data_IF_358014051119
#
_entry.id   IF_358014051119
#
_cell.length_a   1.000
_cell.length_b   1.000
_cell.length_c   1.000
_cell.angle_alpha   90.00
_cell.angle_beta   90.00
_cell.angle_gamma   90.00
#
_symmetry.space_group_name_H-M   'P 1'
#
loop_
_entity.id
_entity.type
_entity.pdbx_description
1 polymer ?
#
# COMPACT_ATOMS: atom_id res chain seq x y z
N UNK A 1 81.29 -5.38 4.00
CA UNK A 1 82.79 -5.02 3.24
C UNK A 1 82.28 -4.17 2.51
N UNK A 2 82.53 -2.66 2.75
CA UNK A 2 83.38 -1.80 1.93
C UNK A 2 82.16 -0.80 1.52
N UNK A 3 81.67 0.80 1.98
CA UNK A 3 82.19 1.93 1.73
C UNK A 3 82.67 2.60 0.25
N UNK A 4 81.99 3.79 0.47
CA UNK A 4 82.83 4.62 1.09
C UNK A 4 82.07 6.04 0.07
N UNK A 5 81.73 7.16 0.53
CA UNK A 5 82.17 8.61 -0.13
C UNK A 5 81.47 9.55 -1.22
N UNK A 6 81.36 10.92 -1.60
CA UNK A 6 81.33 11.78 -0.84
C UNK A 6 80.52 12.87 -0.92
N UNK A 7 80.08 14.01 -0.49
CA UNK A 7 80.04 15.55 -1.15
C UNK A 7 81.09 15.83 -1.06
N UNK A 8 81.13 17.25 -1.88
CA UNK A 8 79.85 18.82 -2.31
C UNK A 8 80.30 19.43 -3.09
N UNK A 9 79.09 20.10 -3.95
CA UNK A 9 79.46 21.67 -3.99
C UNK A 9 78.51 22.42 -4.24
N UNK A 10 78.80 23.14 -4.05
CA UNK A 10 78.10 24.81 -3.33
C UNK A 10 78.61 25.69 -4.87
N UNK A 11 77.09 26.22 -5.25
CA UNK A 11 77.44 27.40 -6.12
C UNK A 11 76.02 28.48 -6.66
N UNK A 12 75.80 29.21 -5.67
CA UNK A 12 75.30 30.54 -6.08
C UNK A 12 74.73 31.15 -6.71
N UNK A 13 73.98 31.89 -6.22
CA UNK A 13 73.15 32.79 -6.36
C UNK A 13 72.59 33.84 -7.41
N UNK A 14 71.12 33.32 -8.48
CA UNK A 14 71.21 34.74 -8.80
C UNK A 14 69.31 35.23 -9.04
N UNK A 15 69.73 36.54 -7.92
CA UNK A 15 68.05 36.87 -7.53
C UNK A 15 67.35 37.45 -9.15
N UNK A 16 66.26 36.99 -8.89
CA UNK A 16 65.54 37.98 -10.81
C UNK A 16 64.73 38.19 -10.28
N UNK A 17 64.23 39.56 -9.78
CA UNK A 17 62.82 40.14 -9.17
C UNK A 17 61.91 40.47 -10.38
N UNK A 18 61.26 39.62 -11.06
CA UNK A 18 59.94 40.11 -11.90
C UNK A 18 58.88 40.78 -11.11
N UNK A 19 58.43 41.86 -11.36
CA UNK A 19 57.29 42.42 -10.93
C UNK A 19 55.90 41.62 -12.31
N UNK A 20 55.33 40.58 -11.72
CA UNK A 20 54.43 40.74 -12.66
C UNK A 20 52.99 41.03 -12.01
N UNK A 21 52.28 42.01 -12.93
CA UNK A 21 51.33 43.49 -13.12
C UNK A 21 50.16 41.62 -12.60
N UNK A 22 49.02 42.46 -11.50
CA UNK A 22 47.94 41.75 -11.20
C UNK A 22 47.03 42.54 -11.98
N UNK A 23 46.67 42.20 -13.55
CA UNK A 23 45.40 42.33 -14.07
C UNK A 23 44.48 41.39 -13.88
N UNK A 24 43.59 41.90 -12.80
CA UNK A 24 42.46 40.89 -11.92
C UNK A 24 41.14 40.85 -13.29
N UNK A 25 41.32 39.60 -13.81
CA UNK A 25 40.36 38.87 -14.53
C UNK A 25 38.96 38.78 -13.11
N UNK A 26 38.26 39.74 -13.90
CA UNK A 26 37.37 39.41 -12.91
C UNK A 26 35.98 38.30 -13.51
N UNK A 27 36.59 37.01 -13.37
CA UNK A 27 36.09 36.31 -13.78
C UNK A 27 34.40 36.08 -13.14
N UNK A 28 33.03 36.80 -14.00
CA UNK A 28 32.04 37.02 -13.62
C UNK A 28 31.89 35.08 -13.35
N UNK A 29 32.04 34.71 -12.61
CA UNK A 29 31.29 33.01 -12.28
C UNK A 29 29.67 33.41 -12.75
N UNK A 30 29.04 33.08 -13.28
CA UNK A 30 28.12 32.39 -13.64
C UNK A 30 27.59 31.61 -12.31
N UNK A 31 26.89 32.10 -11.34
CA UNK A 31 26.49 31.09 -10.27
C UNK A 31 25.30 30.81 -10.59
N UNK A 32 25.04 29.78 -11.50
CA UNK A 32 23.83 28.90 -11.55
C UNK A 32 23.79 28.28 -10.63
N UNK A 33 22.69 29.07 -9.67
CA UNK A 33 22.47 28.49 -8.07
C UNK A 33 21.25 27.23 -8.43
N UNK A 34 22.31 25.94 -8.54
CA UNK A 34 21.83 24.66 -8.09
C UNK A 34 21.17 25.10 -6.60
N UNK A 35 19.69 25.54 -6.76
CA UNK A 35 19.26 25.55 -5.80
C UNK A 35 19.13 24.28 -4.95
N UNK A 36 20.65 24.00 -3.76
CA UNK A 36 20.53 22.65 -2.99
C UNK A 36 19.00 22.77 -2.15
N UNK A 37 18.46 21.48 -2.70
CA UNK A 37 17.12 21.17 -1.92
C UNK A 37 17.68 21.28 -0.15
N UNK A 38 16.63 22.25 0.43
CA UNK A 38 16.52 22.09 1.81
C UNK A 38 16.37 20.84 2.51
N UNK A 39 15.29 20.20 1.83
CA UNK A 39 14.78 19.14 2.24
C UNK A 39 16.09 17.85 2.86
N UNK A 40 15.71 17.30 4.10
CA UNK A 40 17.41 16.29 4.51
C UNK A 40 16.82 15.43 5.69
N UNK A 41 17.12 14.00 5.65
CA UNK A 41 17.12 13.14 6.72
C UNK A 41 16.33 12.06 6.47
N UNK A 42 15.69 11.46 7.48
CA UNK A 42 15.01 10.17 7.30
C UNK A 42 13.53 10.66 7.79
N UNK A 43 12.92 9.92 6.94
CA UNK A 43 11.38 9.02 7.35
C UNK A 43 11.13 7.38 7.80
N UNK A 44 10.62 6.98 8.38
CA UNK A 44 10.46 5.64 8.77
C UNK A 44 8.89 5.55 8.80
N UNK A 45 8.74 3.80 7.88
CA UNK A 45 6.65 4.01 7.55
C UNK A 45 6.97 2.68 8.01
N UNK A 46 5.72 2.08 8.72
CA UNK A 46 5.53 0.64 8.82
C UNK A 46 3.92 0.26 8.25
N UNK A 47 3.62 -0.89 8.25
CA UNK A 47 1.95 -1.06 8.88
C UNK A 47 1.52 -1.59 7.34
N UNK A 48 0.23 -1.59 6.78
CA UNK A 48 -1.00 -2.07 6.35
C UNK A 48 -0.32 -2.05 5.01
N UNK A 49 -0.46 -3.73 4.76
CA UNK A 49 -0.14 -4.72 3.33
C UNK A 49 -0.53 -3.55 1.81
N UNK A 50 -1.98 -3.08 2.48
CA UNK A 50 -2.66 -2.16 1.75
C UNK A 50 -2.32 -1.33 1.21
N UNK A 51 -1.45 -0.44 1.56
CA UNK A 51 -1.09 0.38 1.40
C UNK A 51 0.61 0.77 1.31
N UNK A 52 1.00 -0.36 1.04
CA UNK A 52 2.40 -0.63 0.88
C UNK A 52 2.77 -0.44 -0.44
N UNK A 53 2.38 -1.05 -1.63
CA UNK A 53 2.71 -0.42 -2.89
C UNK A 53 2.89 0.82 -2.92
N UNK A 54 1.53 1.69 -3.05
CA UNK A 54 1.48 3.05 -3.48
C UNK A 54 2.60 3.96 -2.68
N UNK A 55 2.90 3.45 -1.12
CA UNK A 55 3.73 4.53 -0.38
C UNK A 55 5.24 3.72 -0.64
N UNK A 56 5.56 2.51 -1.56
CA UNK A 56 6.84 2.53 -2.45
C UNK A 56 6.97 3.81 -3.39
N UNK A 57 5.77 3.52 -3.94
CA UNK A 57 5.92 4.49 -5.43
C UNK A 57 5.92 6.54 -4.66
N UNK A 58 5.42 6.62 -3.68
CA UNK A 58 5.40 8.18 -3.19
C UNK A 58 6.93 8.29 -2.57
N UNK A 59 7.51 7.16 -1.98
CA UNK A 59 9.25 7.26 -1.47
C UNK A 59 9.65 7.58 -2.42
N UNK A 60 9.83 6.51 -3.52
CA UNK A 60 10.66 7.15 -4.24
C UNK A 60 10.81 7.99 -5.51
N UNK A 61 9.22 8.48 -5.51
CA UNK A 61 9.04 9.48 -6.66
C UNK A 61 9.81 10.93 -5.66
N UNK A 62 9.38 10.84 -4.50
CA UNK A 62 9.86 11.98 -3.28
C UNK A 62 11.47 11.72 -3.34
N UNK A 63 11.90 10.99 -3.14
CA UNK A 63 13.27 10.78 -3.34
C UNK A 63 13.91 11.21 -4.35
N UNK A 64 13.11 11.09 -5.37
CA UNK A 64 13.88 11.32 -6.75
C UNK A 64 13.93 13.10 -6.95
N UNK A 65 12.96 13.54 -5.78
CA UNK A 65 13.03 15.44 -5.96
C UNK A 65 13.82 15.42 -4.70
N UNK A 66 13.77 15.02 -3.87
CA UNK A 66 14.59 15.20 -2.98
C UNK A 66 15.54 14.39 -2.05
N UNK A 67 17.07 14.13 -3.14
CA UNK A 67 17.82 13.34 -2.74
C UNK A 67 18.56 13.03 -2.20
N UNK A 68 18.50 14.02 -1.03
CA UNK A 68 18.81 13.79 0.28
C UNK A 68 18.36 13.47 1.64
N UNK A 69 16.81 13.07 1.25
CA UNK A 69 15.69 12.08 2.09
C UNK A 69 16.17 10.68 1.45
N UNK A 70 15.79 9.69 3.05
CA UNK A 70 15.94 8.91 2.81
C UNK A 70 14.43 8.18 3.56
N UNK A 71 13.22 7.39 2.52
CA UNK A 71 11.93 6.90 3.56
C UNK A 71 12.43 5.31 3.13
N UNK A 72 12.25 4.85 4.56
CA UNK A 72 12.06 3.50 4.49
C UNK A 72 10.63 3.21 4.67
N UNK A 73 10.46 2.22 4.44
CA UNK A 73 8.30 1.63 3.87
C UNK A 73 9.06 -0.22 4.39
N UNK A 74 7.83 -0.62 5.36
CA UNK A 74 7.97 -1.91 5.67
C UNK A 74 6.91 -2.25 5.88
N UNK A 75 5.64 -3.25 4.79
CA UNK A 75 4.57 -3.87 5.74
C UNK A 75 4.83 -5.01 7.19
N UNK A 76 3.75 -5.35 7.64
CA UNK A 76 3.47 -5.49 8.81
C UNK A 76 1.87 -5.88 9.33
N UNK A 77 1.26 -5.06 8.70
CA UNK A 77 -0.22 -5.27 8.96
C UNK A 77 -0.44 -4.18 9.73
N UNK A 78 -1.93 -3.53 9.63
CA UNK A 78 -2.34 -2.93 10.46
C UNK A 78 -2.54 -2.20 11.33
N UNK A 79 -2.24 -3.58 12.13
CA UNK A 79 -2.31 -3.21 13.67
C UNK A 79 -0.97 -3.01 14.13
N UNK A 80 0.18 -3.51 13.67
CA UNK A 80 1.25 -3.19 13.72
C UNK A 80 1.96 -1.44 13.60
N UNK A 81 1.36 -1.01 12.08
CA UNK A 81 1.31 0.23 11.64
C UNK A 81 0.67 1.20 13.11
N UNK A 82 -0.76 0.98 13.36
CA UNK A 82 -0.83 1.99 14.62
C UNK A 82 0.30 1.69 15.81
N UNK A 83 0.46 0.49 15.65
CA UNK A 83 1.16 0.18 17.64
C UNK A 83 2.85 0.88 17.00
N UNK A 84 3.31 0.82 16.32
CA UNK A 84 4.61 1.60 15.65
C UNK A 84 4.57 3.03 15.64
N UNK A 85 3.33 3.70 15.01
CA UNK A 85 3.37 5.00 15.12
C UNK A 85 2.59 5.46 16.56
N UNK A 86 1.92 4.99 16.88
CA UNK A 86 1.46 5.27 18.86
C UNK A 86 2.82 5.27 19.72
N UNK A 87 3.65 4.27 19.61
CA UNK A 87 4.75 3.99 19.99
C UNK A 87 6.07 4.91 19.76
N UNK A 88 5.84 5.89 18.59
CA UNK A 88 6.63 6.79 17.93
C UNK A 88 7.95 5.69 17.57
N UNK A 89 7.77 4.10 17.43
CA UNK A 89 8.74 3.37 16.85
C UNK A 89 9.16 4.31 15.28
N UNK A 90 8.06 4.66 14.52
CA UNK A 90 7.96 4.93 13.22
C UNK A 90 7.75 6.47 13.35
N UNK A 91 8.31 6.96 11.82
CA UNK A 91 7.32 8.73 11.76
C UNK A 91 5.84 8.54 11.57
N UNK A 92 5.58 7.61 10.44
CA UNK A 92 4.07 7.53 10.09
C UNK A 92 4.00 5.79 10.04
N UNK A 93 2.18 5.80 10.59
CA UNK A 93 1.76 3.87 10.53
C UNK A 93 1.13 4.16 8.91
N UNK A 94 0.63 2.79 8.26
CA UNK A 94 0.06 2.77 7.16
C UNK A 94 -0.95 1.99 7.85
N UNK A 95 -1.80 2.33 7.69
CA UNK A 95 -3.68 2.26 8.50
C UNK A 95 -4.62 1.89 7.33
N UNK A 96 -5.50 0.39 7.63
CA UNK A 96 -6.00 0.48 6.31
C UNK A 96 -7.49 -0.03 6.89
N UNK A 97 -7.99 0.59 8.34
CA UNK A 97 -9.62 0.80 8.39
C UNK A 97 -9.67 1.80 9.24
N UNK A 98 -10.50 2.46 9.76
CA UNK A 98 -11.47 3.33 10.38
C UNK A 98 -10.46 3.76 12.18
N UNK A 99 -9.96 4.63 12.00
CA UNK A 99 -9.27 4.64 13.62
C UNK A 99 -10.25 4.21 14.97
N UNK A 100 -10.43 3.74 15.44
CA UNK A 100 -11.16 3.37 16.68
C UNK A 100 -11.05 4.82 17.80
N UNK A 101 -11.87 4.71 18.65
CA UNK A 101 -12.37 5.99 19.33
C UNK A 101 -10.85 5.38 21.16
N UNK A 102 -10.49 4.30 20.80
CA UNK A 102 -10.08 3.81 21.80
C UNK A 102 -8.31 3.86 21.37
N UNK A 103 -7.87 4.31 19.96
CA UNK A 103 -7.07 4.31 19.19
C UNK A 103 -7.15 5.79 19.10
N UNK A 104 -8.20 6.77 19.06
CA UNK A 104 -7.91 8.15 19.48
C UNK A 104 -7.25 8.37 20.84
N UNK A 105 -7.91 7.87 21.37
CA UNK A 105 -7.94 8.01 23.12
C UNK A 105 -6.14 7.68 23.14
N UNK A 106 -5.71 7.36 22.50
CA UNK A 106 -4.09 7.25 22.46
C UNK A 106 -3.65 7.76 21.90
N UNK A 107 -4.03 8.90 21.53
CA UNK A 107 -3.00 10.14 20.59
C UNK A 107 -3.11 9.62 19.29
N UNK A 108 -4.12 9.08 18.49
CA UNK A 108 -3.73 8.69 17.02
C UNK A 108 -4.01 9.47 16.18
N UNK A 109 -3.49 10.29 15.50
CA UNK A 109 -3.33 11.17 14.16
C UNK A 109 -3.59 11.01 13.04
N UNK A 110 -4.36 11.15 12.35
CA UNK A 110 -4.86 10.85 10.75
C UNK A 110 -4.80 11.54 9.41
N UNK A 111 -4.44 11.22 8.71
CA UNK A 111 -4.86 11.60 6.96
C UNK A 111 -5.52 10.74 6.37
N UNK A 112 -6.56 10.71 5.56
CA UNK A 112 -7.07 9.57 4.22
C UNK A 112 -6.12 10.46 3.25
N UNK A 113 -5.60 9.21 2.50
CA UNK A 113 -4.65 9.64 1.37
C UNK A 113 -5.07 8.85 0.01
N UNK A 114 -5.92 7.73 0.06
CA UNK A 114 -6.53 6.60 -0.83
C UNK A 114 -8.02 5.91 -0.36
N UNK A 115 -8.44 5.47 -1.34
CA UNK A 115 -9.55 4.49 -1.19
C UNK A 115 -8.62 2.49 -1.90
N UNK A 116 -9.03 1.93 -1.14
CA UNK A 116 -8.85 0.62 -1.67
C UNK A 116 -9.97 -0.52 -1.36
N UNK A 117 -10.11 -1.83 -1.63
CA UNK A 117 -11.17 -2.91 -1.53
C UNK A 117 -10.47 -4.18 -1.31
N UNK A 118 -11.07 -4.93 -0.63
CA UNK A 118 -10.75 -6.28 -0.34
C UNK A 118 -11.66 -6.70 -1.62
N UNK A 119 -11.78 -8.10 -2.41
CA UNK A 119 -11.87 -9.19 -2.96
C UNK A 119 -12.09 -10.66 -2.64
N UNK A 120 -12.69 -11.78 -2.95
CA UNK A 120 -13.41 -12.55 -2.62
C UNK A 120 -12.49 -13.23 -3.77
N UNK A 121 -11.21 -14.46 -3.38
CA UNK A 121 -10.51 -14.67 -4.37
C UNK A 121 -10.33 -16.29 -4.41
N UNK A 122 -10.28 -16.92 -5.73
CA UNK A 122 -10.69 -18.22 -5.69
C UNK A 122 -8.98 -18.92 -6.49
N UNK A 123 -8.89 -19.93 -6.37
CA UNK A 123 -7.76 -20.61 -7.55
C UNK A 123 -8.59 -20.72 -8.90
N UNK A 124 -7.78 -20.15 -9.88
CA UNK A 124 -8.15 -19.82 -11.55
C UNK A 124 -8.35 -21.87 -11.77
N UNK A 125 -7.73 -22.62 -11.04
CA UNK A 125 -8.10 -24.33 -11.58
C UNK A 125 -9.17 -24.65 -11.25
N UNK A 126 -10.00 -23.80 -9.75
CA UNK A 126 -11.40 -24.31 -9.52
C UNK A 126 -12.18 -24.71 -10.31
N UNK A 127 -12.65 -25.94 -9.79
CA UNK A 127 -13.70 -26.95 -10.94
C UNK A 127 -14.89 -26.24 -11.03
N UNK A 128 -15.25 -25.24 -9.87
CA UNK A 128 -16.42 -24.53 -10.17
C UNK A 128 -16.53 -22.81 -10.87
N UNK A 129 -15.04 -22.67 -11.11
CA UNK A 129 -15.12 -21.22 -11.46
C UNK A 129 -15.99 -20.42 -12.23
N UNK A 130 -16.22 -21.54 -13.52
CA UNK A 130 -17.13 -21.04 -14.78
C UNK A 130 -19.03 -21.22 -14.06
N UNK A 131 -19.25 -21.70 -12.59
CA UNK A 131 -20.52 -21.41 -12.32
C UNK A 131 -20.68 -20.01 -12.07
N UNK A 132 -19.56 -19.82 -10.92
CA UNK A 132 -19.17 -18.62 -10.14
C UNK A 132 -19.26 -17.37 -11.21
N UNK A 133 -18.66 -17.42 -12.07
CA UNK A 133 -18.45 -15.87 -13.33
C UNK A 133 -19.56 -16.18 -13.39
N UNK A 134 -21.08 -17.19 -13.41
CA UNK A 134 -22.17 -16.83 -13.82
C UNK A 134 -23.31 -16.20 -12.92
N UNK A 135 -22.78 -17.03 -11.71
CA UNK A 135 -23.77 -17.35 -10.43
C UNK A 135 -23.55 -16.06 -9.44
N UNK A 136 -22.23 -15.95 -9.68
CA UNK A 136 -21.45 -15.16 -8.07
C UNK A 136 -21.83 -15.65 -7.02
N UNK A 137 -21.08 -15.39 -6.28
CA UNK A 137 -21.97 -15.59 -4.83
C UNK A 137 -22.02 -14.33 -3.81
N UNK A 138 -23.38 -14.30 -3.62
CA UNK A 138 -24.26 -13.61 -2.36
C UNK A 138 -23.71 -13.54 -0.92
N UNK A 139 -23.36 -12.58 -0.28
CA UNK A 139 -22.90 -12.15 0.61
C UNK A 139 -23.62 -12.86 1.90
N UNK A 140 -24.82 -14.01 1.94
CA UNK A 140 -25.15 -14.87 2.93
C UNK A 140 -24.34 -16.20 2.49
N UNK A 141 -23.93 -16.59 1.31
CA UNK A 141 -23.08 -17.39 0.72
C UNK A 141 -21.68 -17.43 1.49
N UNK A 142 -20.85 -15.95 1.93
CA UNK A 142 -19.95 -15.86 2.26
C UNK A 142 -19.55 -16.04 3.81
N UNK A 143 -21.10 -15.41 4.40
CA UNK A 143 -21.35 -15.33 5.41
C UNK A 143 -21.18 -16.84 5.96
N UNK A 144 -21.95 -17.65 5.51
CA UNK A 144 -22.17 -19.01 5.65
C UNK A 144 -20.48 -19.89 5.50
N UNK A 145 -19.83 -19.31 5.13
CA UNK A 145 -18.76 -20.36 4.75
C UNK A 145 -17.54 -19.47 5.90
N UNK A 146 -17.58 -18.52 6.16
CA UNK A 146 -16.35 -17.45 7.19
C UNK A 146 -16.76 -17.42 8.11
N UNK A 147 -18.44 -17.43 9.16
CA UNK A 147 -18.52 -16.85 9.93
C UNK A 147 -19.26 -18.23 10.50
N UNK A 148 -20.26 -18.63 9.71
CA UNK A 148 -21.65 -19.77 10.20
C UNK A 148 -20.72 -20.85 9.98
N UNK A 149 -19.71 -21.16 8.93
CA UNK A 149 -18.91 -22.35 9.03
C UNK A 149 -19.96 -23.91 8.29
N UNK A 150 -21.03 -23.21 7.69
CA UNK A 150 -22.28 -24.22 7.45
C UNK A 150 -22.11 -24.43 6.07
N UNK A 151 -21.20 -24.33 5.36
CA UNK A 151 -20.34 -24.38 3.69
C UNK A 151 -19.17 -24.72 3.74
N UNK A 152 -18.98 -25.61 3.36
CA UNK A 152 -17.89 -26.71 3.95
C UNK A 152 -17.32 -27.25 2.16
N UNK A 153 -18.03 -27.16 1.09
CA UNK A 153 -17.72 -27.86 0.32
C UNK A 153 -18.49 -27.24 -0.90
N UNK A 154 -17.63 -26.85 -2.06
CA UNK A 154 -18.00 -25.95 -3.00
C UNK A 154 -19.50 -26.25 -4.03
N UNK A 155 -20.04 -27.81 -3.62
CA UNK A 155 -21.19 -27.91 -4.15
C UNK A 155 -22.08 -27.26 -3.31
N UNK A 156 -22.35 -26.94 -1.69
CA UNK A 156 -23.14 -26.05 -1.27
C UNK A 156 -23.32 -25.04 -1.62
N UNK A 157 -22.63 -23.82 -1.30
CA UNK A 157 -21.78 -22.72 -1.66
C UNK A 157 -22.38 -22.67 -3.71
N UNK A 158 -22.47 -23.71 -4.33
CA UNK A 158 -23.19 -22.94 -6.08
C UNK A 158 -24.57 -23.49 -6.25
N UNK A 159 -25.11 -24.58 -4.57
CA UNK A 159 -26.53 -25.08 -4.89
C UNK A 159 -26.18 -26.20 -6.19
N UNK A 160 -25.02 -27.10 -6.00
CA UNK A 160 -25.25 -28.60 -6.61
C UNK A 160 -24.27 -29.85 -5.79
N UNK A 161 -24.47 -30.94 -5.89
CA UNK A 161 -24.18 -32.28 -5.40
C UNK A 161 -22.63 -32.45 -5.18
N UNK A 162 -21.29 -31.34 -5.94
CA UNK A 162 -20.87 -31.34 -5.77
C UNK A 162 -19.72 -31.08 -4.81
N UNK A 163 -19.15 -32.63 -3.95
CA UNK A 163 -18.60 -32.84 -2.61
C UNK A 163 -16.91 -32.45 -2.79
N UNK A 164 -16.42 -31.41 -3.41
CA UNK A 164 -15.06 -31.16 -3.67
C UNK A 164 -14.93 -30.00 -2.41
N UNK A 165 -13.90 -30.38 -1.59
CA UNK A 165 -14.13 -29.38 -0.26
C UNK A 165 -13.94 -27.96 -0.27
N UNK A 166 -14.33 -27.12 0.01
CA UNK A 166 -14.11 -25.85 0.55
C UNK A 166 -12.93 -25.62 1.57
N UNK A 167 -11.90 -24.67 0.99
CA UNK A 167 -10.91 -24.53 2.28
C UNK A 167 -10.60 -22.61 2.54
N UNK A 168 -11.43 -22.28 3.16
CA UNK A 168 -11.47 -20.80 3.33
C UNK A 168 -9.63 -20.52 4.12
N UNK A 169 -9.40 -19.43 3.60
CA UNK A 169 -7.81 -18.51 3.86
C UNK A 169 -8.35 -17.24 4.71
N UNK A 170 -8.17 -17.04 6.04
CA UNK A 170 -7.82 -15.91 6.53
C UNK A 170 -6.93 -15.52 6.74
N UNK A 171 -6.96 -14.19 7.65
CA UNK A 171 -5.66 -13.33 8.09
C UNK A 171 -5.13 -13.25 9.59
N UNK A 172 -3.86 -14.01 9.96
CA UNK A 172 -3.53 -14.41 11.09
C UNK A 172 -2.82 -12.65 11.93
N UNK A 173 -2.80 -11.78 11.10
CA UNK A 173 -2.42 -10.67 11.63
C UNK A 173 -3.12 -9.71 11.36
N UNK A 174 -3.37 -8.91 12.97
CA UNK A 174 -4.08 -7.89 12.74
C UNK A 174 -4.25 -6.56 11.71
N UNK A 175 -5.10 -6.83 10.67
CA UNK A 175 -5.15 -6.17 9.31
C UNK A 175 -6.37 -5.87 9.42
N UNK A 176 -6.94 -4.67 8.17
CA UNK A 176 -7.75 -4.03 7.97
C UNK A 176 -8.47 -4.78 6.73
N UNK A 177 -8.13 -5.84 5.70
CA UNK A 177 -8.72 -6.75 4.79
C UNK A 177 -9.39 -7.84 5.59
N UNK A 178 -9.44 -8.18 6.91
CA UNK A 178 -9.94 -9.14 7.52
C UNK A 178 -11.03 -8.47 8.54
N UNK A 179 -10.45 -7.26 9.29
CA UNK A 179 -11.87 -6.39 9.52
C UNK A 179 -12.88 -5.72 8.67
N UNK A 180 -12.39 -5.28 7.31
CA UNK A 180 -13.49 -5.36 6.22
C UNK A 180 -14.16 -5.93 5.63
N UNK A 181 -13.25 -7.29 5.63
CA UNK A 181 -14.23 -8.38 5.26
C UNK A 181 -14.98 -8.99 5.98
N UNK A 182 -15.06 -8.99 7.42
CA UNK A 182 -15.63 -9.22 8.55
C UNK A 182 -17.09 -8.12 8.70
N UNK A 183 -16.93 -6.49 8.50
CA UNK A 183 -17.46 -6.17 8.38
C UNK A 183 -18.65 -6.33 7.10
N UNK A 184 -18.24 -6.27 5.91
CA UNK A 184 -19.18 -7.19 5.05
C UNK A 184 -19.68 -8.15 5.56
N UNK A 185 -19.40 -8.99 6.30
CA UNK A 185 -20.03 -10.18 6.75
C UNK A 185 -21.03 -10.12 7.74
N UNK A 186 -22.03 -8.99 7.55
CA UNK A 186 -22.39 -8.29 8.42
C UNK A 186 -22.14 -7.97 9.96
N UNK A 187 -21.52 -6.89 9.90
CA UNK A 187 -20.84 -6.27 10.70
C UNK A 187 -20.46 -7.12 11.58
N UNK A 188 -19.18 -8.20 11.32
CA UNK A 188 -18.62 -8.81 12.46
C UNK A 188 -16.85 -8.50 12.65
N UNK A 189 -16.43 -9.27 13.27
CA UNK A 189 -14.57 -8.91 13.85
C UNK A 189 -14.20 -9.90 13.50
N UNK A 190 -12.77 -9.72 12.59
CA UNK A 190 -11.52 -10.02 12.13
C UNK A 190 -11.86 -11.67 12.84
N UNK A 191 -12.22 -11.51 14.60
CA UNK A 191 -11.92 -13.06 15.34
C UNK A 191 -13.44 -13.49 14.45
N UNK A 192 -13.91 -13.39 14.39
CA UNK A 192 -14.85 -14.38 14.00
C UNK A 192 -14.87 -14.78 12.63
N UNK A 193 -13.53 -14.65 11.76
CA UNK A 193 -13.57 -15.30 10.67
C UNK A 193 -13.48 -16.69 11.14
N UNK A 194 -13.69 -17.49 10.49
CA UNK A 194 -13.27 -19.18 9.62
C UNK A 194 -12.37 -19.68 9.04
N UNK A 195 -11.53 -20.15 8.91
CA UNK A 195 -10.20 -20.74 8.07
C UNK A 195 -8.92 -20.60 8.53
N UNK A 196 -8.09 -20.95 7.40
CA UNK A 196 -6.81 -21.21 8.07
C UNK A 196 -6.30 -19.80 7.86
N UNK A 197 -5.40 -19.12 8.74
CA UNK A 197 -4.72 -17.87 8.92
C UNK A 197 -3.74 -17.99 8.52
N UNK A 198 -3.66 -16.80 7.86
CA UNK A 198 -1.98 -16.94 7.20
C UNK A 198 -1.28 -15.58 7.30
N UNK A 199 -0.20 -15.14 6.84
CA UNK A 199 0.49 -13.67 7.23
C UNK A 199 0.36 -12.92 6.39
N UNK A 200 -0.12 -11.81 6.05
CA UNK A 200 0.00 -10.83 5.29
C UNK A 200 -1.45 -11.25 3.97
N UNK A 201 -1.27 -10.01 2.98
CA UNK A 201 -2.14 -10.45 1.68
C UNK A 201 -1.14 -11.25 0.48
N UNK A 202 0.22 -11.91 0.68
CA UNK A 202 0.80 -12.22 -0.23
C UNK A 202 0.55 -13.69 0.73
N UNK A 203 0.46 -14.18 1.64
CA UNK A 203 0.14 -15.03 2.05
C UNK A 203 -0.58 -15.92 2.07
N UNK A 204 -2.19 -15.01 2.00
CA UNK A 204 -3.71 -15.34 1.52
C UNK A 204 -3.12 -15.63 -0.11
N UNK A 205 -2.94 -14.65 -0.59
CA UNK A 205 -2.93 -15.08 -2.57
C UNK A 205 -1.77 -16.48 -3.07
N UNK A 206 -1.23 -16.56 -2.25
CA UNK A 206 0.08 -17.77 -2.74
C UNK A 206 -0.36 -18.70 -1.77
N UNK A 207 -1.70 -18.76 -1.01
CA UNK A 207 -2.11 -20.10 -0.49
C UNK A 207 -3.38 -20.69 -1.69
N UNK A 208 -4.31 -19.34 -1.67
CA UNK A 208 -5.19 -19.73 -2.69
C UNK A 208 -4.73 -20.07 -4.12
N UNK A 209 -3.29 -19.33 -4.46
CA UNK A 209 -2.99 -20.01 -5.75
C UNK A 209 -2.73 -21.67 -6.09
N UNK A 210 -1.81 -22.12 -4.75
CA UNK A 210 -1.21 -23.33 -4.68
C UNK A 210 -2.55 -24.47 -4.45
N UNK A 211 -3.72 -23.81 -3.56
CA UNK A 211 -4.93 -24.67 -3.33
C UNK A 211 -6.35 -24.44 -4.38
N UNK A 212 -6.42 -25.68 -5.05
CA UNK A 212 -7.66 -25.56 -6.16
C UNK A 212 -9.16 -25.43 -5.06
N UNK A 213 -8.92 -26.15 -4.21
CA UNK A 213 -9.96 -26.11 -3.21
C UNK A 213 -10.47 -24.14 -2.25
N UNK A 214 -9.11 -23.58 -2.61
CA UNK A 214 -8.92 -22.46 -1.61
C UNK A 214 -10.14 -21.52 -2.31
N UNK A 215 -10.56 -20.54 -1.05
CA UNK A 215 -10.90 -19.51 -1.07
C UNK A 215 -10.29 -18.83 -0.31
N UNK A 216 -10.41 -17.14 -0.96
CA UNK A 216 -9.91 -16.38 0.02
C UNK A 216 -9.97 -14.67 -0.37
N UNK A 217 -9.44 -13.46 0.67
CA UNK A 217 -9.91 -12.77 0.30
C UNK A 217 -8.68 -11.11 0.43
N UNK A 218 -8.43 -10.60 -0.84
CA UNK A 218 -7.03 -9.73 -0.62
C UNK A 218 -7.59 -8.38 -1.08
N UNK A 219 -6.90 -7.88 -1.04
CA UNK A 219 -6.42 -6.22 -1.14
C UNK A 219 -6.24 -6.53 -3.20
N UNK A 220 -6.84 -5.22 -3.72
CA UNK A 220 -6.41 -5.41 -5.03
C UNK A 220 -4.91 -5.39 -5.64
N UNK A 221 -4.38 -5.19 -4.77
CA UNK A 221 -2.88 -5.03 -5.65
C UNK A 221 -2.34 -6.37 -5.35
N UNK A 222 -2.91 -7.51 -4.94
CA UNK A 222 -2.07 -8.93 -4.26
C UNK A 222 -2.79 -9.80 -5.22
N UNK A 223 -4.07 -9.09 -5.90
CA UNK A 223 -5.19 -9.83 -7.18
C UNK A 223 -4.68 -9.45 -8.39
N UNK A 224 -3.80 -8.18 -8.99
CA UNK A 224 -4.08 -7.73 -9.87
C UNK A 224 -2.40 -7.14 -10.16
N UNK A 225 -2.12 -7.46 -11.09
CA UNK A 225 -0.83 -6.49 -11.39
C UNK A 225 -0.65 -5.38 -11.80
N UNK A 226 -0.16 -4.50 -11.58
CA UNK A 226 -0.50 -2.88 -11.11
C UNK A 226 0.01 -2.60 -13.43
N UNK A 227 1.29 -3.52 -13.87
CA UNK A 227 1.61 -2.68 -15.05
C UNK A 227 0.53 -3.40 -16.22
N UNK A 228 0.70 -4.79 -16.15
CA UNK A 228 -0.49 -5.76 -16.97
C UNK A 228 -2.26 -4.88 -16.61
N UNK A 229 -2.46 -5.03 -15.83
CA UNK A 229 -3.79 -4.48 -14.78
C UNK A 229 -4.71 -6.05 -15.37
N UNK A 230 -3.95 -7.10 -15.12
CA UNK A 230 -4.58 -8.13 -15.64
C UNK A 230 -4.26 -8.77 -13.94
N UNK A 231 -5.50 -10.32 -13.81
CA UNK A 231 -5.09 -10.77 -12.03
C UNK A 231 -3.63 -11.35 -12.66
N UNK A 232 -2.94 -11.98 -11.50
CA UNK A 232 -2.37 -12.69 -11.19
C UNK A 232 -2.11 -14.11 -11.58
N UNK A 233 -1.41 -15.00 -12.76
CA UNK A 233 -1.92 -16.38 -12.87
C UNK A 233 -2.34 -17.25 -11.77
N UNK A 234 -2.98 -17.65 -12.00
CA UNK A 234 -3.55 -18.69 -10.84
C UNK A 234 -4.65 -18.35 -9.83
N UNK A 235 -4.86 -16.67 -9.86
CA UNK A 235 -5.87 -16.01 -8.94
C UNK A 235 -6.86 -16.00 -10.33
N UNK A 236 -8.48 -15.98 -9.85
CA UNK A 236 -9.02 -15.26 -10.04
C UNK A 236 -10.15 -14.40 -9.12
N UNK A 237 -11.26 -13.70 -9.03
CA UNK A 237 -12.03 -13.29 -8.00
C UNK A 237 -13.62 -13.74 -8.35
N UNK A 238 -13.56 -14.11 -7.02
CA UNK A 238 -15.61 -14.94 -7.13
C UNK A 238 -16.07 -12.97 -7.71
N UNK A 239 -17.17 -13.22 -8.40
CA UNK A 239 -18.17 -12.28 -8.58
C UNK A 239 -19.03 -12.18 -7.53
N UNK A 240 -19.07 -11.15 -6.96
CA UNK A 240 -20.00 -10.61 -5.98
C UNK A 240 -22.05 -10.39 -6.43
N UNK A 241 -22.87 -11.08 -6.21
CA UNK A 241 -24.16 -11.06 -6.61
C UNK A 241 -24.84 -10.34 -5.10
N UNK A 242 -24.71 -8.93 -6.02
CA UNK A 242 -25.24 -7.58 -5.61
C UNK A 242 -26.93 -7.87 -4.81
N UNK A 243 -27.28 -8.35 -5.86
CA UNK A 243 -28.57 -7.92 -5.88
C UNK A 243 -29.38 -9.61 -5.12
N UNK A 244 -28.95 -10.67 -5.58
CA UNK A 244 -29.23 -11.63 -4.96
C UNK A 244 -30.03 -12.36 -5.89
N UNK A 245 -29.89 -11.97 -7.14
CA UNK A 245 -30.25 -13.13 -8.39
C UNK A 245 -30.00 -14.25 -8.89
N UNK A 246 -29.39 -14.70 -8.17
CA UNK A 246 -28.79 -16.12 -8.85
C UNK A 246 -28.01 -15.68 -9.91
N UNK A 247 -27.14 -14.51 -10.64
CA UNK A 247 -26.74 -14.36 -11.45
C UNK A 247 -26.32 -13.28 -11.76
N UNK A 248 -24.97 -13.41 -11.97
CA UNK A 248 -23.77 -11.91 -12.22
C UNK A 248 -24.64 -11.09 -13.58
N UNK A 249 -25.23 -9.59 -13.26
CA UNK A 249 -25.72 -9.00 -14.25
C UNK A 249 -24.62 -8.20 -14.85
N UNK A 250 -24.84 -7.36 -16.01
CA UNK A 250 -23.60 -6.72 -16.84
C UNK A 250 -23.04 -5.91 -15.25
N UNK A 251 -23.88 -4.41 -15.14
CA UNK A 251 -23.16 -3.75 -14.09
C UNK A 251 -22.65 -4.33 -12.72
N UNK A 252 -22.70 -5.64 -12.20
CA UNK A 252 -22.09 -6.55 -11.12
C UNK A 252 -20.76 -7.23 -11.66
N UNK A 253 -20.45 -7.37 -13.21
CA UNK A 253 -19.31 -7.85 -13.92
C UNK A 253 -18.42 -6.91 -14.40
N UNK A 254 -17.76 -6.70 -13.06
CA UNK A 254 -16.42 -5.85 -13.37
C UNK A 254 -15.36 -6.22 -12.63
N UNK A 255 -14.75 -7.37 -13.01
CA UNK A 255 -13.83 -7.70 -12.18
C UNK A 255 -12.77 -8.75 -13.32
N UNK A 256 -12.88 -8.45 -14.50
CA UNK A 256 -11.95 -9.21 -15.29
C UNK A 256 -10.47 -7.84 -15.12
N UNK A 257 -10.37 -6.71 -15.19
CA UNK A 257 -9.34 -5.92 -15.14
C UNK A 257 -9.15 -4.88 -13.97
N UNK A 258 -8.51 -4.67 -13.33
CA UNK A 258 -7.95 -3.89 -11.94
C UNK A 258 -8.81 -2.35 -12.50
N UNK A 259 -8.52 -1.96 -13.76
CA UNK A 259 -8.94 -0.30 -14.09
C UNK A 259 -10.58 -0.82 -13.83
N UNK A 260 -11.65 -1.74 -14.12
CA UNK A 260 -12.67 -2.15 -13.87
C UNK A 260 -13.20 -1.80 -12.51
N UNK A 261 -12.58 -2.92 -11.81
CA UNK A 261 -12.69 -2.59 -10.47
C UNK A 261 -12.52 -1.54 -10.05
N UNK A 262 -11.37 -0.45 -10.01
CA UNK A 262 -11.13 0.86 -9.44
C UNK A 262 -12.32 1.36 -9.49
N UNK A 263 -12.82 1.64 -11.31
CA UNK A 263 -13.95 2.48 -11.14
C UNK A 263 -15.02 1.44 -10.97
N UNK A 264 -15.29 0.58 -10.51
CA UNK A 264 -16.41 0.01 -9.82
C UNK A 264 -16.59 0.63 -8.44
N UNK A 265 -15.27 0.32 -7.40
CA UNK A 265 -15.37 1.42 -6.27
C UNK A 265 -15.53 2.67 -6.60
N UNK A 266 -14.97 3.61 -7.16
CA UNK A 266 -14.82 5.02 -7.21
C UNK A 266 -16.53 5.74 -7.66
N UNK A 267 -16.99 4.73 -8.41
CA UNK A 267 -18.62 5.65 -8.62
C UNK A 267 -19.61 4.80 -7.86
N UNK A 268 -19.07 3.84 -6.42
CA UNK A 268 -19.95 3.51 -5.49
C UNK A 268 -20.86 1.97 -5.72
N UNK A 269 -20.30 1.56 -6.81
CA UNK A 269 -20.97 0.05 -7.38
C UNK A 269 -20.41 -1.06 -6.38
N UNK A 270 -18.96 -1.13 -6.09
CA UNK A 270 -18.74 -1.98 -5.57
C UNK A 270 -19.13 -1.97 -3.83
N UNK A 271 -19.50 -2.64 -2.84
CA UNK A 271 -19.92 -2.09 -1.74
C UNK A 271 -18.40 -1.71 -0.46
N UNK A 272 -19.08 -0.91 -0.01
CA UNK A 272 -18.62 -0.19 1.29
C UNK A 272 -19.31 -0.24 2.57
N UNK A 273 -18.29 -1.52 3.37
CA UNK A 273 -17.14 -2.42 3.08
C UNK A 273 -17.87 -3.12 2.38
N UNK A 274 -16.64 -3.83 1.46
CA UNK A 274 -15.28 -4.12 2.16
C UNK A 274 -14.16 -3.20 1.05
N UNK A 275 -14.88 -2.11 0.53
CA UNK A 275 -13.85 -0.83 0.33
C UNK A 275 -13.80 -0.12 1.19
N UNK A 276 -12.96 0.84 1.37
CA UNK A 276 -12.61 1.57 2.62
C UNK A 276 -11.28 2.59 1.91
N UNK A 277 -11.30 3.40 3.08
CA UNK A 277 -10.28 4.89 3.02
C UNK A 277 -9.22 4.32 3.96
N UNK A 278 -8.10 4.53 2.90
CA UNK A 278 -6.68 4.25 3.83
C UNK A 278 -6.07 5.05 4.03
N UNK A 279 -5.18 5.10 5.19
CA UNK A 279 -4.70 6.30 6.35
C UNK A 279 -3.25 6.43 6.00
N UNK A 280 -2.86 7.69 6.63
CA UNK A 280 -1.17 7.49 7.43
C UNK A 280 -1.39 8.34 8.41
N UNK A 281 -1.36 7.48 9.40
CA UNK A 281 -1.35 7.57 11.00
C UNK A 281 -0.06 8.08 11.52
N UNK A 282 -0.15 8.98 12.85
CA UNK A 282 0.88 8.79 13.49
C UNK A 282 0.58 9.50 15.38
N UNK A 283 1.36 9.79 16.51
CA UNK A 283 0.88 9.64 17.56
C UNK A 283 0.93 11.57 17.12
N UNK A 284 -0.09 11.85 17.81
CA UNK A 284 -0.46 13.55 17.30
C UNK A 284 0.08 14.02 15.98
N UNK A 285 -0.65 15.28 16.04
CA UNK A 285 0.12 16.03 14.35
C UNK A 285 1.44 16.34 14.75
N UNK A 286 2.29 15.50 13.80
CA UNK A 286 3.82 15.51 13.67
C UNK A 286 4.28 16.86 13.53
N UNK A 287 5.30 17.28 14.35
CA UNK A 287 6.01 19.13 14.50
C UNK A 287 7.21 18.67 13.38
N UNK A 288 8.05 17.60 12.61
CA UNK A 288 8.53 17.63 12.13
C UNK A 288 8.36 17.55 10.33
N UNK A 289 8.69 18.98 9.95
CA UNK A 289 8.62 19.97 8.62
C UNK A 289 8.72 18.66 7.59
N UNK A 290 10.10 17.92 7.66
CA UNK A 290 10.47 16.69 6.90
C UNK A 290 8.80 15.96 6.52
N UNK A 291 8.45 15.45 7.39
CA UNK A 291 7.47 14.30 7.31
C UNK A 291 6.14 15.03 6.98
N UNK A 292 5.97 16.11 7.67
CA UNK A 292 4.35 17.35 7.02
C UNK A 292 4.78 17.69 5.34
N UNK A 293 5.70 18.18 5.29
CA UNK A 293 6.31 18.12 3.62
C UNK A 293 6.08 16.97 3.17
N UNK A 294 6.37 15.93 2.98
CA UNK A 294 5.73 14.35 2.72
C UNK A 294 4.50 14.50 2.46
N UNK A 295 4.01 14.27 3.83
CA UNK A 295 2.10 14.08 3.83
C UNK A 295 1.71 15.25 2.48
N UNK A 296 1.93 16.65 2.74
CA UNK A 296 1.92 17.35 1.79
C UNK A 296 1.65 16.95 0.52
N UNK A 297 2.80 17.16 -0.03
CA UNK A 297 3.37 15.97 -1.50
C UNK A 297 2.85 14.98 -1.70
N UNK A 298 2.11 13.56 -0.87
CA UNK A 298 1.20 13.08 -0.91
C UNK A 298 -0.45 13.78 -1.21
N UNK A 299 -0.88 14.16 -0.63
CA UNK A 299 -1.84 15.05 -1.11
C UNK A 299 -2.09 16.15 -1.85
N UNK A 300 -1.11 16.43 -2.66
CA UNK A 300 -0.90 17.43 -3.89
C UNK A 300 -0.53 16.24 -4.85
N UNK A 301 0.67 16.61 -5.52
CA UNK A 301 1.57 16.00 -6.73
C UNK A 301 1.47 14.45 -6.25
N UNK A 302 1.74 13.52 -5.15
CA UNK A 302 1.57 12.36 -4.67
C UNK A 302 0.49 11.68 -5.60
N UNK A 303 -1.10 12.66 -5.38
CA UNK A 303 -2.24 11.74 -6.31
C UNK A 303 -2.60 11.40 -7.30
N UNK A 304 -1.17 12.01 -8.13
CA UNK A 304 -1.18 11.31 -9.72
C UNK A 304 -0.88 9.89 -9.88
N UNK A 305 -0.39 9.67 -8.63
CA UNK A 305 0.09 8.35 -8.66
C UNK A 305 -1.16 7.17 -7.89
N UNK A 306 -2.41 7.57 -7.79
CA UNK A 306 -2.95 6.69 -6.84
C UNK A 306 -3.95 5.72 -7.68
N UNK A 307 -4.41 6.59 -9.11
CA UNK A 307 -4.96 5.44 -10.08
C UNK A 307 -3.94 4.51 -10.74
N UNK A 308 -3.01 5.18 -10.91
CA UNK A 308 -1.48 4.53 -11.79
C UNK A 308 -1.11 3.21 -11.09
N UNK A 309 -1.20 3.31 -9.38
CA UNK A 309 -0.75 2.49 -8.56
C UNK A 309 -1.90 1.47 -7.75
N UNK A 310 -3.04 1.70 -9.29
CA UNK A 310 -4.34 0.61 -8.58
C UNK A 310 -4.99 1.02 -7.52
N UNK A 311 -5.19 1.98 -7.35
CA UNK A 311 -5.98 2.84 -5.90
C UNK A 311 -7.07 3.82 -6.71
N UNK A 312 -8.22 3.72 -5.76
CA UNK A 312 -8.96 4.80 -6.07
C UNK A 312 -9.00 6.01 -5.18
N UNK A 313 -8.78 7.29 -5.98
CA UNK A 313 -8.52 8.68 -5.31
C UNK A 313 -10.07 8.97 -4.08
N UNK A 314 -9.17 9.68 -2.63
CA UNK A 314 -10.30 10.05 -2.32
C UNK A 314 -11.22 11.80 -2.68
N UNK A 315 -12.63 11.65 -2.40
CA UNK A 315 -13.14 12.80 -3.01
C UNK A 315 -12.41 14.47 -3.05
N UNK A 316 -11.98 15.39 -3.85
CA UNK A 316 -11.12 16.31 -3.82
C UNK A 316 -11.79 16.85 -2.52
N UNK A 317 -12.92 17.45 -2.12
CA UNK A 317 -13.46 17.83 -0.99
C UNK A 317 -12.88 17.54 0.35
N UNK A 318 -11.76 16.37 0.27
CA UNK A 318 -11.91 15.38 1.33
C UNK A 318 -10.08 15.75 1.34
N UNK A 319 -9.67 15.73 0.28
CA UNK A 319 -8.64 15.97 -0.04
C UNK A 319 -8.39 17.18 0.33
N UNK A 320 -8.59 18.47 0.15
CA UNK A 320 -8.91 19.70 0.24
C UNK A 320 -8.65 19.92 2.10
N UNK A 321 -9.71 18.94 2.70
CA UNK A 321 -9.85 18.40 4.24
C UNK A 321 -8.41 18.40 4.54
N UNK A 322 -7.94 17.55 4.00
CA UNK A 322 -6.81 16.71 4.68
C UNK A 322 -5.91 17.46 4.39
N UNK A 323 -5.54 18.19 3.51
CA UNK A 323 -4.14 19.22 3.44
C UNK A 323 -4.10 20.60 4.25
N UNK A 324 -5.49 20.89 5.21
CA UNK A 324 -5.47 21.78 6.36
C UNK A 324 -5.21 21.22 7.39
N UNK A 325 -5.48 19.99 7.66
CA UNK A 325 -4.29 19.02 8.75
C UNK A 325 -3.26 19.15 8.83
N UNK A 326 -1.95 19.13 7.37
CA UNK A 326 -0.67 18.80 7.03
C UNK A 326 -0.35 20.16 7.03
N UNK A 327 -1.42 21.41 7.29
CA UNK A 327 -0.74 22.52 6.82
C UNK A 327 0.64 22.87 8.32
N UNK A 328 1.48 23.14 7.79
CA UNK A 328 2.71 24.25 8.46
C UNK A 328 2.19 24.95 9.22
#
# INVERSE_FOLDING_TARGET
MNSKYLLPALCIASVFFVYFHLTGCRQSGDRTGSSRDPLHGKITISGAFALYPITVKWAEEFQKLHPRVKINVSAGGAGKGMADALSQMVDLGMFSKAVSPEEQAKGAWWIAVAKDAVLPTINAANPVLSVLKVKGMTRQTFYDIYIAGTINTWGKAIGTNNQTELQPFTRSDACGAADMWAKYLRNKKQEDLLGLGLNGDPGVADAVRKNVEGIGFNNLNFIYDMQTRKKYQGLEVIPIDLNENGKIDPDENFYNTLDEVVKAIDIGKYPSPPARELYMVSNGKRKNKLVLTFLNWILNEGQKYVMEAGYVKIPESKIQSEIKKVAL
#
